data_IF_490814586074
#
_entry.id   IF_490814586074
#
_cell.length_a   1.000
_cell.length_b   1.000
_cell.length_c   1.000
_cell.angle_alpha   90.00
_cell.angle_beta   90.00
_cell.angle_gamma   90.00
#
_symmetry.space_group_name_H-M   'P 1'
#
loop_
_entity.id
_entity.type
_entity.pdbx_description
1 polymer ?
#
# COMPACT_ATOMS: atom_id res chain seq x y z
N UNK A 1 -66.13 -18.76 -18.68
CA UNK A 1 -65.71 -17.49 -18.49
C UNK A 1 -64.15 -17.95 -17.41
N UNK A 2 -63.38 -17.95 -17.92
CA UNK A 2 -62.20 -17.76 -17.22
C UNK A 2 -61.43 -17.04 -17.10
N UNK A 3 -61.59 -16.44 -15.77
CA UNK A 3 -60.56 -15.67 -15.37
C UNK A 3 -59.49 -16.07 -14.69
N UNK A 4 -58.23 -15.25 -15.86
CA UNK A 4 -56.70 -15.62 -15.70
C UNK A 4 -56.71 -14.41 -14.57
N UNK A 5 -55.88 -15.45 -13.31
CA UNK A 5 -55.42 -14.20 -12.25
C UNK A 5 -53.88 -14.26 -12.43
N UNK A 6 -53.26 -13.04 -12.84
CA UNK A 6 -51.77 -13.04 -12.62
C UNK A 6 -51.18 -13.01 -11.56
N UNK A 7 -50.20 -13.39 -11.18
CA UNK A 7 -49.66 -13.69 -9.76
C UNK A 7 -47.94 -12.92 -10.70
N UNK A 8 -47.85 -11.51 -10.56
CA UNK A 8 -46.88 -10.90 -10.45
C UNK A 8 -45.64 -10.99 -9.49
N UNK A 9 -44.72 -12.05 -9.83
CA UNK A 9 -43.42 -12.10 -8.81
C UNK A 9 -42.49 -10.68 -8.87
N UNK A 10 -42.82 -10.37 -7.64
CA UNK A 10 -41.72 -9.37 -7.18
C UNK A 10 -40.75 -9.76 -7.17
N UNK A 11 -39.46 -9.72 -8.21
CA UNK A 11 -38.08 -9.73 -7.85
C UNK A 11 -37.68 -8.77 -7.25
N UNK A 12 -36.41 -9.58 -6.06
CA UNK A 12 -35.85 -8.97 -5.13
C UNK A 12 -34.71 -8.17 -5.84
N UNK A 13 -35.08 -6.91 -6.27
CA UNK A 13 -33.96 -5.73 -6.08
C UNK A 13 -32.87 -6.29 -5.67
N UNK A 14 -31.38 -6.31 -5.54
CA UNK A 14 -30.06 -6.69 -5.05
C UNK A 14 -29.58 -5.04 -5.42
N UNK A 15 -29.90 -4.81 -4.29
CA UNK A 15 -29.04 -3.90 -4.23
C UNK A 15 -27.15 -3.27 -4.25
N UNK A 16 -27.21 -3.56 -5.35
CA UNK A 16 -25.99 -3.23 -6.18
C UNK A 16 -25.36 -1.97 -5.27
N UNK A 17 -24.65 -2.37 -3.95
CA UNK A 17 -23.86 -0.75 -3.84
C UNK A 17 -22.65 -0.58 -4.56
N UNK A 18 -22.86 0.18 -5.52
CA UNK A 18 -21.83 0.46 -6.54
C UNK A 18 -20.56 0.93 -5.72
N UNK A 19 -19.34 -0.11 -5.64
CA UNK A 19 -18.45 0.94 -4.95
C UNK A 19 -18.02 1.94 -5.71
N UNK A 20 -17.84 3.31 -5.53
CA UNK A 20 -17.52 4.13 -6.45
C UNK A 20 -16.19 3.77 -6.74
N UNK A 21 -15.53 3.31 -7.79
CA UNK A 21 -14.10 3.13 -8.21
C UNK A 21 -13.92 4.52 -8.43
N UNK A 22 -12.88 5.01 -7.63
CA UNK A 22 -11.98 6.09 -7.73
C UNK A 22 -10.51 4.92 -8.83
N UNK A 23 -11.16 5.18 -10.11
CA UNK A 23 -9.93 4.57 -11.31
C UNK A 23 -8.82 6.07 -10.80
N UNK A 24 -8.02 5.60 -10.07
CA UNK A 24 -6.53 6.54 -10.21
C UNK A 24 -5.71 5.37 -10.29
N UNK A 25 -4.94 6.01 -12.27
CA UNK A 25 -4.58 4.99 -12.95
C UNK A 25 -3.54 3.67 -12.51
N UNK A 26 -3.86 3.43 -10.93
CA UNK A 26 -2.50 2.65 -10.64
C UNK A 26 -3.45 1.60 -9.77
N UNK A 27 -4.71 1.52 -9.46
CA UNK A 27 -5.50 0.26 -8.86
C UNK A 27 -6.56 0.29 -10.02
N UNK A 28 -6.03 -1.31 -11.01
CA UNK A 28 -6.84 -1.59 -11.58
C UNK A 28 -8.05 -2.38 -11.07
N UNK A 29 -9.38 -1.89 -11.87
CA UNK A 29 -10.46 -2.39 -11.40
C UNK A 29 -10.74 -4.15 -10.99
N UNK A 30 -10.65 -4.40 -9.81
CA UNK A 30 -10.84 -5.88 -9.10
C UNK A 30 -9.73 -6.31 -9.34
N UNK A 31 -8.30 -5.13 -8.78
CA UNK A 31 -6.74 -5.88 -8.10
C UNK A 31 -7.10 -6.47 -6.94
N UNK A 32 -7.05 -7.59 -6.29
CA UNK A 32 -6.96 -8.33 -5.19
C UNK A 32 -5.51 -7.55 -4.47
N UNK A 33 -4.53 -7.32 -4.76
CA UNK A 33 -3.29 -7.22 -4.17
C UNK A 33 -2.74 -5.98 -5.18
N UNK A 34 -2.03 -4.96 -4.40
CA UNK A 34 -1.10 -4.66 -5.56
C UNK A 34 0.60 -4.73 -4.82
N UNK A 35 1.31 -5.14 -5.68
CA UNK A 35 2.40 -6.09 -6.10
C UNK A 35 3.62 -5.01 -5.65
N UNK A 36 4.71 -4.27 -5.24
CA UNK A 36 6.12 -3.50 -5.47
C UNK A 36 6.86 -4.20 -5.11
N UNK A 37 7.95 -4.21 -6.49
CA UNK A 37 9.51 -4.55 -5.99
C UNK A 37 10.29 -3.47 -6.34
N UNK A 38 11.21 -2.94 -5.45
CA UNK A 38 12.55 -2.18 -5.48
C UNK A 38 13.60 -2.95 -5.36
N UNK A 39 13.71 -4.67 -5.99
CA UNK A 39 14.80 -5.03 -6.07
C UNK A 39 14.75 -5.98 -7.34
N UNK A 40 16.13 -6.12 -8.18
CA UNK A 40 16.10 -7.26 -8.88
C UNK A 40 15.35 -6.70 -10.39
N UNK A 41 15.21 -7.63 -11.20
CA UNK A 41 14.33 -7.72 -12.47
C UNK A 41 12.78 -7.99 -12.33
N UNK A 42 12.29 -7.14 -13.33
CA UNK A 42 10.60 -7.19 -13.19
C UNK A 42 10.44 -9.02 -13.61
N UNK A 43 10.00 -9.38 -12.20
CA UNK A 43 9.27 -10.53 -11.88
C UNK A 43 7.53 -10.71 -12.32
N UNK A 44 6.96 -10.82 -13.46
CA UNK A 44 5.50 -10.94 -13.40
C UNK A 44 4.46 -9.60 -13.04
N UNK A 45 3.76 -9.48 -12.40
CA UNK A 45 2.86 -8.32 -12.35
C UNK A 45 3.46 -7.45 -11.45
N UNK A 46 4.02 -7.07 -10.66
CA UNK A 46 5.00 -6.34 -9.63
C UNK A 46 6.16 -5.20 -10.60
N UNK A 47 5.42 -3.92 -10.57
CA UNK A 47 6.11 -2.77 -10.98
C UNK A 47 7.35 -2.95 -10.16
N UNK A 48 8.65 -2.78 -10.69
CA UNK A 48 10.18 -2.26 -10.01
C UNK A 48 9.90 -1.23 -9.88
N UNK A 49 9.69 -0.35 -8.49
CA UNK A 49 10.24 0.89 -7.75
C UNK A 49 11.66 1.72 -7.97
N UNK A 50 12.51 2.09 -8.73
CA UNK A 50 13.42 2.86 -8.21
C UNK A 50 13.70 3.88 -8.36
N UNK A 51 14.70 4.43 -6.95
CA UNK A 51 15.50 5.89 -7.25
C UNK A 51 15.20 6.43 -8.34
N UNK A 52 15.35 7.24 -8.82
CA UNK A 52 14.49 8.63 -7.72
C UNK A 52 13.14 8.39 -8.38
N UNK A 53 11.98 7.47 -8.22
CA UNK A 53 10.92 7.35 -9.01
C UNK A 53 9.92 8.30 -7.57
N UNK A 54 10.30 9.95 -7.66
CA UNK A 54 9.31 10.51 -6.75
C UNK A 54 7.91 10.50 -7.38
N UNK A 55 6.80 10.47 -6.06
CA UNK A 55 5.25 10.52 -6.28
C UNK A 55 5.19 11.31 -7.11
N UNK A 56 4.59 11.28 -7.98
CA UNK A 56 3.29 11.60 -8.61
C UNK A 56 1.89 11.11 -9.00
N UNK A 57 0.90 12.73 -8.47
CA UNK A 57 -0.53 12.37 -8.57
C UNK A 57 -1.00 11.35 -9.83
N UNK A 58 -0.55 11.00 -10.64
CA UNK A 58 -0.94 10.66 -12.06
C UNK A 58 -0.16 8.96 -11.68
N UNK A 59 0.86 9.20 -11.11
CA UNK A 59 1.37 7.42 -11.14
C UNK A 59 0.62 6.98 -9.80
N UNK A 60 0.11 7.50 -9.30
CA UNK A 60 -0.70 7.14 -7.75
C UNK A 60 0.29 6.28 -6.81
N UNK A 61 1.63 6.54 -6.93
CA UNK A 61 2.64 6.32 -5.65
C UNK A 61 4.05 6.52 -6.51
N UNK A 62 4.81 6.89 -4.86
CA UNK A 62 6.42 6.85 -5.38
C UNK A 62 6.99 7.83 -4.05
N UNK A 63 8.36 7.62 -3.65
CA UNK A 63 9.15 7.64 -2.94
C UNK A 63 8.59 9.60 -2.45
N UNK A 64 8.81 9.94 -1.39
CA UNK A 64 8.47 11.56 -0.99
C UNK A 64 9.40 11.71 0.68
N UNK A 65 9.85 12.87 -0.17
CA UNK A 65 10.69 13.24 1.12
C UNK A 65 11.72 12.63 1.37
N UNK A 66 12.33 11.71 0.21
CA UNK A 66 13.69 11.01 0.67
C UNK A 66 14.93 10.73 0.52
N UNK A 67 15.84 11.46 1.60
CA UNK A 67 16.65 12.44 1.66
C UNK A 67 17.54 11.03 1.62
N UNK A 68 18.98 11.00 1.01
CA UNK A 68 19.81 9.84 0.65
C UNK A 68 19.58 8.33 0.45
N UNK A 69 18.38 8.59 -0.72
CA UNK A 69 17.71 6.73 -0.60
C UNK A 69 18.14 6.64 -2.04
N UNK A 70 19.04 5.24 -1.95
CA UNK A 70 19.48 4.54 -3.06
C UNK A 70 18.71 3.62 -3.31
N UNK A 71 18.60 3.13 -5.02
CA UNK A 71 18.07 1.67 -4.82
C UNK A 71 20.13 0.94 -5.64
N UNK A 72 19.52 -0.36 -5.34
CA UNK A 72 20.19 -1.63 -5.72
C UNK A 72 19.94 -2.46 -6.24
N UNK A 73 20.25 -3.45 -6.62
CA UNK A 73 19.63 -4.52 -7.65
C UNK A 73 19.26 -5.07 -6.02
N UNK A 74 19.29 -5.49 -4.72
CA UNK A 74 18.84 -6.16 -3.78
C UNK A 74 17.72 -5.16 -3.02
N UNK A 75 16.94 -4.13 -3.22
CA UNK A 75 16.18 -3.12 -2.85
C UNK A 75 16.50 -1.48 -2.75
N UNK A 76 15.84 -0.99 -1.69
CA UNK A 76 16.24 0.62 -1.65
C UNK A 76 16.64 0.63 -0.62
N UNK A 77 17.36 1.41 0.00
CA UNK A 77 17.68 2.44 1.44
C UNK A 77 18.22 3.35 1.90
N UNK A 78 18.36 4.18 2.99
CA UNK A 78 18.53 5.33 2.61
C UNK A 78 19.36 5.37 3.97
N UNK A 79 20.44 6.36 4.49
CA UNK A 79 21.28 6.33 5.81
C UNK A 79 20.31 6.53 7.06
N UNK A 80 18.71 7.28 7.38
CA UNK A 80 18.19 7.23 8.09
C UNK A 80 16.64 7.11 7.98
N UNK A 81 16.30 7.38 7.07
CA UNK A 81 14.49 7.30 6.54
C UNK A 81 13.98 7.41 5.40
N UNK A 82 12.86 7.24 5.15
CA UNK A 82 12.54 7.50 3.84
C UNK A 82 10.97 7.14 3.49
N UNK A 83 10.42 7.64 2.82
CA UNK A 83 8.97 7.67 2.38
C UNK A 83 8.41 7.05 1.19
N UNK A 84 7.13 6.09 1.36
CA UNK A 84 6.66 5.85 0.17
C UNK A 84 5.43 5.88 0.40
N UNK A 85 4.63 6.55 -0.53
CA UNK A 85 3.11 6.66 -0.59
C UNK A 85 2.49 5.88 -2.20
N UNK A 86 1.34 5.74 -1.66
CA UNK A 86 -0.26 4.77 -2.56
C UNK A 86 -1.06 5.57 -2.50
N UNK A 87 -1.95 5.73 -3.79
CA UNK A 87 -2.63 5.95 -3.82
C UNK A 87 -4.13 4.80 -3.31
N UNK A 88 -4.62 5.00 -2.43
CA UNK A 88 -5.27 4.37 -2.15
C UNK A 88 -7.12 5.19 -1.72
N UNK A 89 -8.01 3.81 -2.37
CA UNK A 89 -9.48 3.94 -1.78
C UNK A 89 -9.25 3.88 -0.15
N UNK A 90 -10.79 5.03 0.82
CA UNK A 90 -10.27 4.83 1.92
C UNK A 90 -11.02 3.29 2.65
N UNK A 91 -10.47 2.40 3.48
CA UNK A 91 -10.25 0.81 3.36
C UNK A 91 -9.55 0.75 4.80
N UNK A 92 -9.78 -0.77 5.03
CA UNK A 92 -8.32 -1.26 5.83
C UNK A 92 -7.60 -2.04 4.65
N UNK A 93 -6.45 -1.98 4.99
CA UNK A 93 -5.38 -3.02 4.59
C UNK A 93 -4.52 -3.28 5.25
N UNK A 94 -4.45 -4.97 4.59
CA UNK A 94 -2.70 -5.94 4.90
C UNK A 94 -2.28 -5.48 4.50
N UNK A 95 -0.74 -5.01 4.60
CA UNK A 95 -0.01 -4.73 4.37
C UNK A 95 1.72 -5.71 4.65
N UNK A 96 2.44 -5.98 3.36
CA UNK A 96 2.99 -7.07 4.04
C UNK A 96 4.36 -6.49 3.38
N UNK A 97 5.25 -6.19 4.00
CA UNK A 97 6.57 -5.99 3.65
C UNK A 97 7.86 -6.71 3.45
N UNK A 98 8.77 -6.65 2.81
CA UNK A 98 10.17 -7.63 2.89
C UNK A 98 11.35 -6.59 3.07
N UNK A 99 11.76 -6.97 3.91
CA UNK A 99 12.98 -5.82 4.72
C UNK A 99 14.35 -6.69 4.63
N UNK A 100 15.13 -5.89 4.54
CA UNK A 100 16.54 -6.40 4.37
C UNK A 100 17.79 -6.40 3.00
N UNK A 101 18.38 -7.95 2.93
CA UNK A 101 18.68 -8.03 0.95
C UNK A 101 20.09 -6.84 1.15
N UNK A 102 19.88 -6.16 1.89
CA UNK A 102 21.05 -4.88 2.02
C UNK A 102 22.62 -5.43 1.86
N UNK A 103 23.71 -4.60 1.63
CA UNK A 103 24.81 -5.16 1.82
C UNK A 103 25.28 -4.98 3.51
N UNK A 104 24.79 -4.33 4.03
CA UNK A 104 25.25 -3.77 5.71
C UNK A 104 23.98 -4.43 5.99
N UNK A 105 24.08 -4.25 7.46
CA UNK A 105 23.05 -4.46 8.49
C UNK A 105 21.80 -3.65 8.48
N UNK A 106 20.57 -3.85 8.74
CA UNK A 106 19.82 -2.83 8.58
C UNK A 106 18.82 -2.54 9.91
N UNK A 107 18.32 -1.92 10.71
CA UNK A 107 17.16 -1.78 11.51
C UNK A 107 15.93 -0.52 11.07
N UNK A 108 14.92 -1.52 10.84
CA UNK A 108 13.87 -0.83 10.14
C UNK A 108 12.78 -0.67 10.94
N UNK A 109 12.09 0.35 11.37
CA UNK A 109 11.32 0.46 11.97
C UNK A 109 9.91 1.38 10.76
N UNK A 110 8.78 0.77 11.03
CA UNK A 110 7.92 1.20 10.31
C UNK A 110 6.95 2.06 10.62
N UNK A 111 6.72 2.94 10.14
CA UNK A 111 5.07 3.80 10.40
C UNK A 111 4.24 4.16 9.46
N UNK A 112 2.86 4.12 9.61
CA UNK A 112 2.26 4.33 8.74
C UNK A 112 1.08 5.87 9.39
N UNK A 113 0.85 6.61 8.04
CA UNK A 113 -0.54 7.33 8.01
C UNK A 113 0.26 8.71 9.38
N UNK A 114 -0.52 8.91 9.80
CA UNK A 114 0.05 10.00 10.98
C UNK A 114 1.47 9.73 11.97
N UNK A 115 2.79 9.22 11.69
CA UNK A 115 3.37 8.73 11.98
C UNK A 115 3.12 7.43 13.24
N UNK A 116 1.56 6.69 13.14
CA UNK A 116 1.42 5.31 13.76
C UNK A 116 2.37 4.37 13.38
N UNK A 117 3.17 4.25 14.49
CA UNK A 117 3.89 2.14 14.78
C UNK A 117 3.47 1.42 14.55
N UNK A 118 3.66 1.02 13.48
CA UNK A 118 3.53 -0.51 12.82
C UNK A 118 4.41 -1.09 13.19
N UNK A 119 5.56 -1.27 13.01
CA UNK A 119 6.47 -2.27 13.28
C UNK A 119 8.17 -1.65 13.57
N UNK A 120 8.52 -2.16 14.93
CA UNK A 120 9.68 -1.38 15.31
C UNK A 120 10.89 -2.17 15.45
N UNK A 121 12.07 -2.07 15.37
CA UNK A 121 13.24 -2.14 15.28
C UNK A 121 13.51 -3.64 14.98
N UNK A 122 13.11 -3.95 13.41
CA UNK A 122 13.36 -5.01 12.76
C UNK A 122 14.88 -5.36 12.48
N UNK A 123 15.46 -6.05 13.26
CA UNK A 123 17.61 -5.90 13.26
C UNK A 123 17.07 -6.74 12.02
N UNK A 124 18.36 -6.67 10.65
CA UNK A 124 18.41 -7.37 9.58
C UNK A 124 19.50 -7.73 9.26
N UNK A 125 20.62 -9.12 9.35
CA UNK A 125 21.66 -9.42 9.44
C UNK A 125 22.11 -8.87 7.76
N UNK A 126 23.17 -8.55 6.90
CA UNK A 126 23.83 -8.50 6.05
C UNK A 126 23.39 -9.76 4.76
N UNK A 127 22.81 -9.13 3.95
CA UNK A 127 22.10 -10.27 2.96
C UNK A 127 21.06 -11.35 3.73
N UNK A 128 20.43 -11.29 4.49
CA UNK A 128 19.34 -11.46 5.52
C UNK A 128 18.09 -11.05 4.80
N UNK A 129 17.00 -11.28 4.94
CA UNK A 129 15.75 -10.67 4.95
C UNK A 129 14.31 -11.35 5.91
N UNK A 130 13.73 -10.03 5.99
CA UNK A 130 12.68 -10.19 7.47
C UNK A 130 11.42 -9.81 6.54
N UNK A 131 9.73 -10.94 6.98
CA UNK A 131 8.71 -10.51 6.00
C UNK A 131 8.01 -9.86 7.70
N UNK A 132 7.10 -8.73 7.56
CA UNK A 132 6.51 -7.90 8.66
C UNK A 132 4.91 -8.00 7.84
N UNK A 133 3.98 -7.75 8.80
CA UNK A 133 2.67 -8.10 8.32
C UNK A 133 2.18 -6.95 9.38
N UNK A 134 1.51 -6.14 8.76
CA UNK A 134 0.46 -5.39 9.56
C UNK A 134 -0.76 -4.65 8.90
N UNK A 135 -1.62 -4.12 9.95
CA UNK A 135 -2.65 -3.71 9.44
C UNK A 135 -3.20 -2.17 9.15
N UNK A 136 -3.54 -1.09 7.92
CA UNK A 136 -3.69 0.23 8.22
C UNK A 136 -4.87 0.71 7.23
N UNK A 137 -5.16 1.34 8.06
CA UNK A 137 -6.35 2.52 7.56
C UNK A 137 -6.83 3.42 7.15
N UNK A 138 -6.64 3.48 5.61
CA UNK A 138 -6.80 4.68 5.08
C UNK A 138 -8.40 5.15 4.81
N UNK A 139 -7.95 6.55 5.15
CA UNK A 139 -9.29 7.62 5.47
C UNK A 139 -8.77 8.54 4.00
N UNK A 140 -10.39 8.93 3.90
CA UNK A 140 -10.70 10.13 2.99
C UNK A 140 -11.23 11.25 3.76
N UNK A 141 -10.38 12.27 3.94
CA UNK A 141 -11.15 13.33 4.13
C UNK A 141 -12.20 14.26 3.96
N UNK A 142 -12.76 14.84 4.55
CA UNK A 142 -13.55 16.04 3.88
C UNK A 142 -13.09 16.79 2.68
N UNK A 143 -13.72 17.63 2.18
CA UNK A 143 -13.24 17.93 1.01
C UNK A 143 -12.52 19.80 1.75
N UNK A 144 -11.12 19.59 1.47
CA UNK A 144 -10.16 20.82 2.20
C UNK A 144 -9.57 20.34 3.44
N UNK A 145 -9.69 19.10 3.94
CA UNK A 145 -8.78 18.16 4.42
C UNK A 145 -7.43 17.81 4.18
N UNK A 146 -6.08 18.80 4.42
CA UNK A 146 -4.82 18.32 4.28
C UNK A 146 -3.91 17.33 5.08
N UNK A 147 -4.56 16.87 5.91
CA UNK A 147 -4.48 15.96 6.72
C UNK A 147 -3.58 14.55 6.27
N UNK A 148 -2.85 13.95 6.65
CA UNK A 148 -1.64 13.01 5.98
C UNK A 148 -2.43 11.32 6.21
N UNK A 149 -3.34 11.89 7.42
CA UNK A 149 -4.05 11.03 7.44
C UNK A 149 -5.91 10.78 6.92
N UNK A 150 -5.69 11.87 6.09
CA UNK A 150 -6.74 12.15 4.99
C UNK A 150 -6.76 11.80 3.29
N UNK A 151 -5.76 11.90 3.44
CA UNK A 151 -5.01 12.57 1.76
C UNK A 151 -5.86 11.26 0.93
N UNK A 152 -6.08 10.18 1.23
CA UNK A 152 -6.25 9.00 0.43
C UNK A 152 -5.38 8.70 -0.15
N UNK A 153 -4.13 8.30 0.79
CA UNK A 153 -2.96 7.68 0.09
C UNK A 153 -2.67 6.96 1.96
N UNK A 154 -1.73 6.09 1.39
CA UNK A 154 -1.21 5.14 2.19
C UNK A 154 -0.12 5.67 2.45
N UNK A 155 0.13 6.59 3.45
CA UNK A 155 2.12 6.90 3.45
C UNK A 155 2.69 6.12 4.39
N UNK A 156 3.72 5.41 4.17
CA UNK A 156 4.87 4.38 4.88
C UNK A 156 5.98 4.86 4.84
N UNK A 157 6.36 5.06 6.62
CA UNK A 157 7.93 5.36 6.57
C UNK A 157 8.58 4.46 7.40
N UNK A 158 9.71 4.52 6.82
CA UNK A 158 10.71 3.51 6.89
C UNK A 158 12.41 4.46 7.47
N UNK A 159 12.08 4.44 8.86
CA UNK A 159 13.32 4.38 9.44
C UNK A 159 14.04 3.68 10.25
N UNK A 160 15.23 4.14 10.94
CA UNK A 160 16.55 3.71 11.88
C UNK A 160 17.69 3.67 10.97
N UNK A 161 18.66 2.75 11.51
CA UNK A 161 19.65 2.52 10.70
C UNK A 161 20.20 1.89 9.41
N UNK A 162 20.26 2.50 8.29
CA UNK A 162 20.16 1.73 6.84
C UNK A 162 18.62 1.07 6.68
N UNK A 163 17.64 1.82 7.54
CA UNK A 163 16.66 1.04 6.65
C UNK A 163 15.97 0.58 5.50
N UNK A 164 15.62 -0.78 5.18
CA UNK A 164 15.28 -0.79 3.62
C UNK A 164 14.34 -1.61 3.33
N UNK A 165 13.72 -1.72 1.92
CA UNK A 165 13.04 -2.27 1.60
C UNK A 165 12.81 -2.72 0.02
N UNK A 166 12.83 -4.47 0.06
CA UNK A 166 13.01 -5.32 -1.04
C UNK A 166 11.71 -5.39 -1.52
N UNK A 167 10.03 -5.45 -0.86
CA UNK A 167 8.85 -5.54 -1.29
C UNK A 167 7.91 -4.86 -0.48
N UNK A 168 6.82 -4.84 -1.46
CA UNK A 168 5.38 -4.11 -0.46
C UNK A 168 4.54 -5.15 -1.30
N UNK A 169 3.32 -5.56 -0.44
CA UNK A 169 2.48 -5.85 -1.16
C UNK A 169 1.42 -4.80 0.06
N UNK A 170 0.04 -5.02 -1.12
CA UNK A 170 -0.98 -4.02 -0.28
C UNK A 170 -2.07 -4.36 -0.84
N UNK A 171 -2.89 -5.56 -0.45
CA UNK A 171 -4.76 -6.30 -0.42
C UNK A 171 -5.48 -5.37 0.51
N UNK A 172 -6.59 -5.47 0.48
CA UNK A 172 -7.67 -5.40 1.08
C UNK A 172 -7.69 -6.03 2.41
N UNK A 173 -7.93 -5.90 3.24
CA UNK A 173 -7.90 -6.20 4.62
C UNK A 173 -9.09 -6.81 4.73
N UNK A 174 -9.89 -7.66 5.74
CA UNK A 174 -11.11 -8.04 6.12
C UNK A 174 -11.84 -7.48 6.66
N UNK A 175 -13.06 -6.69 6.17
CA UNK A 175 -13.71 -6.68 6.85
C UNK A 175 -14.49 -6.58 7.95
N UNK A 176 -13.89 -5.55 8.86
CA UNK A 176 -14.32 -5.81 10.44
C UNK A 176 -15.89 -6.17 10.05
N UNK A 177 -16.35 -7.47 10.36
CA UNK A 177 -17.73 -7.85 10.80
C UNK A 177 -18.25 -7.73 11.20
N UNK A 178 -19.30 -7.02 10.71
CA UNK A 178 -20.38 -6.47 10.70
C UNK A 178 -21.27 -7.47 11.95
#
# INVERSE_FOLDING_TARGET
MNAFTSFTKIAAGSLLVAAAAFAGPFYPAGATTLHFAFEGSPNGDRPIVRPPAIYHADDGFGFVDSPGLIGTALGVTAPKYFRFDVNLPAGTYEVTVTLGGTREESVTSIKAENHQPMVSDVHVARGEKAVKTFTVTVKHGAKGDTSLESDGRLTLEFEGTNPSLMKLDIKPGAKPGG
#
